data_IF_689801648885
#
_entry.id   IF_689801648885
#
_cell.length_a   1.000
_cell.length_b   1.000
_cell.length_c   1.000
_cell.angle_alpha   90.00
_cell.angle_beta   90.00
_cell.angle_gamma   90.00
#
_symmetry.space_group_name_H-M   'P 1'
#
loop_
_entity.id
_entity.type
_entity.pdbx_description
1 polymer ?
#
# COMPACT_ATOMS: atom_id res chain seq x y z
N UNK A 1 -7.01 -5.36 -0.16
CA UNK A 1 -7.75 -4.62 1.04
C UNK A 1 -8.74 -3.99 0.63
N UNK A 2 -8.91 -3.36 -1.27
CA UNK A 2 -10.00 -2.27 -1.24
C UNK A 2 -11.52 -2.90 -1.14
N UNK A 3 -11.83 -4.22 -0.95
CA UNK A 3 -13.11 -4.36 -0.11
C UNK A 3 -13.20 -3.78 1.41
N UNK A 4 -12.76 -4.14 2.14
CA UNK A 4 -12.79 -4.05 3.22
C UNK A 4 -12.56 -2.28 3.25
N UNK A 5 -11.59 -1.70 2.41
CA UNK A 5 -11.33 -0.17 2.77
C UNK A 5 -12.77 0.77 2.21
N UNK A 6 -13.22 -0.39 1.34
CA UNK A 6 -14.92 0.38 0.69
C UNK A 6 -15.94 0.27 1.48
N UNK A 7 -16.20 -0.87 2.41
CA UNK A 7 -16.78 -0.88 3.02
C UNK A 7 -16.88 -0.32 4.50
N UNK A 8 -15.44 -0.20 4.82
CA UNK A 8 -15.41 1.07 5.95
C UNK A 8 -15.59 2.58 5.59
N UNK A 9 -15.57 3.52 4.47
CA UNK A 9 -15.63 4.23 3.72
C UNK A 9 -17.31 4.39 3.76
N UNK A 10 -18.01 3.51 3.21
CA UNK A 10 -19.24 3.19 2.98
C UNK A 10 -20.10 3.26 4.35
N UNK A 11 -19.59 2.73 5.14
CA UNK A 11 -20.01 3.03 6.88
C UNK A 11 -19.80 4.41 7.35
N UNK A 12 -18.65 4.68 6.59
CA UNK A 12 -18.90 6.16 7.30
C UNK A 12 -19.56 7.47 6.74
N UNK A 13 -19.83 6.73 5.10
CA UNK A 13 -20.70 7.76 4.55
C UNK A 13 -21.90 7.68 4.98
N UNK A 14 -22.51 6.22 5.16
CA UNK A 14 -24.05 6.03 5.21
C UNK A 14 -24.18 6.49 6.95
N UNK A 15 -23.54 6.60 7.71
CA UNK A 15 -23.69 7.17 9.37
C UNK A 15 -23.83 8.58 9.15
N UNK A 16 -23.32 9.31 8.16
CA UNK A 16 -23.32 10.96 7.51
C UNK A 16 -24.14 11.12 7.06
N UNK A 17 -25.66 9.88 6.36
CA UNK A 17 -26.10 10.29 5.68
C UNK A 17 -26.17 11.13 4.33
N UNK A 18 -24.50 10.12 3.61
CA UNK A 18 -24.15 10.82 2.49
C UNK A 18 -24.58 9.34 1.62
N UNK A 19 -24.15 9.30 0.02
CA UNK A 19 -24.52 8.12 -0.51
C UNK A 19 -22.94 7.17 -0.33
N UNK A 20 -23.06 6.42 -1.26
CA UNK A 20 -21.97 4.99 -1.09
C UNK A 20 -21.39 4.81 -2.19
N UNK A 21 -20.09 4.59 -2.48
CA UNK A 21 -19.00 4.20 -3.12
C UNK A 21 -19.00 2.89 -3.83
N UNK A 22 -18.97 2.31 -5.17
CA UNK A 22 -18.62 1.34 -5.72
C UNK A 22 -17.14 1.13 -5.38
N UNK A 23 -16.35 -0.64 -5.47
CA UNK A 23 -15.49 -0.94 -5.06
C UNK A 23 -14.58 0.00 -5.91
N UNK A 24 -14.96 -0.35 -7.02
CA UNK A 24 -14.18 0.85 -8.49
C UNK A 24 -13.82 2.27 -8.40
N UNK A 25 -14.93 2.39 -7.12
CA UNK A 25 -14.73 4.21 -7.66
C UNK A 25 -13.83 4.70 -5.85
N UNK A 26 -13.72 3.31 -4.91
CA UNK A 26 -12.71 3.49 -3.96
C UNK A 26 -11.59 3.30 -4.28
N UNK A 27 -11.61 2.27 -5.09
CA UNK A 27 -10.13 2.07 -6.04
C UNK A 27 -9.08 2.98 -6.36
N UNK A 28 -10.05 3.86 -7.14
CA UNK A 28 -10.08 5.30 -7.82
C UNK A 28 -9.33 6.68 -6.87
N UNK A 29 -9.90 6.48 -5.65
CA UNK A 29 -9.91 7.04 -4.45
C UNK A 29 -8.49 7.18 -3.83
N UNK A 30 -8.03 5.94 -3.33
CA UNK A 30 -7.03 5.13 -2.71
C UNK A 30 -6.06 5.66 -3.48
N UNK A 31 -4.66 5.26 -2.35
CA UNK A 31 -3.52 5.71 -2.75
C UNK A 31 -2.53 6.42 -1.88
N UNK A 32 -3.03 7.76 -2.06
CA UNK A 32 -2.73 8.78 -0.71
C UNK A 32 -3.06 8.76 0.47
N UNK A 33 -3.31 7.87 1.53
CA UNK A 33 -3.62 7.58 2.83
C UNK A 33 -5.02 8.00 2.75
N UNK A 34 -5.47 7.21 4.11
CA UNK A 34 -7.48 7.50 4.39
C UNK A 34 -7.61 9.01 4.83
N UNK A 35 -6.92 9.97 4.47
CA UNK A 35 -7.57 11.06 4.64
C UNK A 35 -7.77 11.93 3.63
N UNK A 36 -6.94 11.28 2.29
CA UNK A 36 -6.91 12.08 0.81
C UNK A 36 -8.63 11.56 0.70
N UNK A 37 -8.60 9.43 0.94
CA UNK A 37 -9.61 8.98 0.29
C UNK A 37 -10.99 9.73 0.64
N UNK A 38 -11.16 9.73 1.75
CA UNK A 38 -12.24 10.59 2.56
C UNK A 38 -12.77 12.08 2.35
N UNK A 39 -11.49 12.88 2.37
CA UNK A 39 -11.28 14.16 1.43
C UNK A 39 -12.69 14.10 -0.09
N UNK A 40 -11.83 13.12 -0.92
CA UNK A 40 -12.56 12.72 -2.26
C UNK A 40 -13.58 12.18 -2.04
N UNK A 41 -14.08 11.12 -1.00
CA UNK A 41 -15.55 10.79 -0.86
C UNK A 41 -16.65 12.14 -0.39
N UNK A 42 -15.62 12.43 0.52
CA UNK A 42 -16.63 13.73 0.86
C UNK A 42 -17.26 15.16 0.08
N UNK A 43 -16.11 15.51 -1.00
CA UNK A 43 -16.68 15.98 -1.91
C UNK A 43 -16.06 17.57 -1.10
N UNK A 44 -15.93 18.46 -2.03
CA UNK A 44 -15.86 19.68 -1.13
C UNK A 44 -16.86 20.12 -0.39
N UNK A 45 -18.31 19.64 -0.85
CA UNK A 45 -19.39 20.06 -0.33
C UNK A 45 -19.44 19.81 1.37
N UNK A 46 -18.93 18.68 1.58
CA UNK A 46 -19.08 18.28 2.77
C UNK A 46 -17.82 17.99 4.04
N UNK A 47 -16.69 18.91 3.54
CA UNK A 47 -15.45 18.74 4.48
C UNK A 47 -15.06 19.08 5.79
N UNK A 48 -16.74 19.55 6.24
CA UNK A 48 -16.58 20.03 7.46
C UNK A 48 -16.67 18.50 8.49
N UNK A 49 -17.24 17.72 7.78
CA UNK A 49 -17.43 16.28 8.49
C UNK A 49 -16.36 15.12 8.49
N UNK A 50 -15.08 15.75 7.68
CA UNK A 50 -13.84 14.85 8.01
C UNK A 50 -13.51 14.28 8.72
N UNK A 51 -13.35 15.02 9.83
CA UNK A 51 -13.30 14.67 11.23
C UNK A 51 -13.90 13.49 11.91
N UNK A 52 -15.10 14.13 11.65
CA UNK A 52 -16.27 12.87 11.82
C UNK A 52 -15.67 11.53 10.79
N UNK A 53 -15.81 11.68 9.98
CA UNK A 53 -15.78 10.34 8.60
C UNK A 53 -14.65 9.51 9.09
N UNK A 54 -13.54 10.04 9.58
CA UNK A 54 -12.50 9.61 10.24
C UNK A 54 -12.29 8.61 11.16
N UNK A 55 -12.70 9.56 12.23
CA UNK A 55 -13.61 8.38 13.31
C UNK A 55 -14.56 7.17 13.29
N UNK A 56 -15.51 7.73 12.35
CA UNK A 56 -16.17 6.35 11.74
C UNK A 56 -15.51 5.67 11.31
N UNK A 57 -14.44 5.59 9.56
CA UNK A 57 -13.95 5.20 9.37
C UNK A 57 -12.63 4.11 9.69
N UNK A 58 -12.06 4.60 10.87
CA UNK A 58 -11.07 4.26 11.98
C UNK A 58 -12.17 3.22 12.77
N UNK A 59 -12.80 3.80 13.65
CA UNK A 59 -13.32 2.34 14.35
C UNK A 59 -14.27 1.25 13.40
N UNK A 60 -14.92 1.27 12.42
CA UNK A 60 -15.21 0.18 11.26
C UNK A 60 -14.20 -0.72 11.00
N UNK A 61 -12.92 0.23 10.62
CA UNK A 61 -11.93 -0.60 9.73
C UNK A 61 -11.04 -1.18 10.66
N UNK A 62 -10.50 -0.96 12.13
CA UNK A 62 -10.22 -1.86 12.72
C UNK A 62 -10.75 -2.63 13.54
N UNK A 63 -11.77 -3.28 13.24
CA UNK A 63 -12.53 -4.50 13.49
C UNK A 63 -12.55 -4.99 12.44
N UNK A 64 -12.70 -4.78 11.45
CA UNK A 64 -13.02 -5.03 9.89
C UNK A 64 -11.85 -5.39 8.83
N UNK A 65 -10.86 -5.01 8.88
CA UNK A 65 -9.38 -4.54 8.18
C UNK A 65 -9.40 -6.15 7.50
N UNK A 66 -9.63 -7.06 7.82
CA UNK A 66 -8.98 -8.31 7.30
C UNK A 66 -10.03 -9.39 6.87
N UNK A 67 -11.66 -9.03 6.86
CA UNK A 67 -12.45 -9.56 6.63
C UNK A 67 -12.54 -9.74 4.92
N UNK A 68 -12.35 -9.45 4.08
CA UNK A 68 -12.23 -9.42 2.66
C UNK A 68 -10.93 -9.54 2.12
N UNK A 69 -9.68 -8.47 2.74
CA UNK A 69 -8.47 -8.32 2.66
C UNK A 69 -7.62 -10.08 2.44
N UNK A 70 -7.02 -10.26 1.26
CA UNK A 70 -6.57 -11.46 1.22
C UNK A 70 -5.05 -10.67 0.12
N UNK A 71 -3.69 -11.71 -0.02
CA UNK A 71 -2.90 -11.56 -0.37
C UNK A 71 -3.54 -11.96 -1.93
N UNK A 72 -2.31 -11.05 -2.85
CA UNK A 72 -2.79 -12.02 -4.65
C UNK A 72 -2.24 -13.15 -4.83
N UNK A 73 -2.66 -13.76 -5.51
CA UNK A 73 -1.79 -14.60 -6.17
C UNK A 73 -0.71 -15.09 -6.36
N UNK A 74 0.22 -16.14 -5.66
CA UNK A 74 1.57 -16.75 -5.37
C UNK A 74 2.61 -15.56 -4.66
N UNK A 75 2.05 -14.64 -3.65
CA UNK A 75 2.71 -13.65 -3.27
C UNK A 75 3.09 -14.69 -2.16
N UNK A 76 2.57 -15.42 -1.22
CA UNK A 76 2.91 -16.43 0.06
C UNK A 76 4.01 -16.77 -0.72
N UNK A 77 3.99 -17.83 -1.75
CA UNK A 77 5.02 -18.56 -3.06
C UNK A 77 6.25 -17.41 -2.94
N UNK A 78 5.85 -16.49 -2.99
CA UNK A 78 7.14 -15.58 -3.52
C UNK A 78 7.79 -15.17 -2.19
N UNK A 79 7.31 -14.77 -1.30
CA UNK A 79 7.63 -14.65 0.11
C UNK A 79 8.62 -15.78 1.04
N UNK A 80 8.08 -16.96 0.75
CA UNK A 80 8.49 -17.85 1.25
C UNK A 80 10.03 -18.32 0.64
N UNK A 81 10.09 -18.08 -0.52
CA UNK A 81 10.89 -18.33 -1.71
C UNK A 81 12.21 -16.76 -0.98
N UNK A 82 12.18 -15.46 -1.02
CA UNK A 82 12.45 -14.79 -0.71
C UNK A 82 13.30 -14.89 0.51
N UNK A 83 12.02 -15.55 1.29
CA UNK A 83 13.10 -15.75 2.91
C UNK A 83 14.05 -16.93 2.85
N UNK A 84 13.43 -17.99 2.00
CA UNK A 84 14.82 -18.99 1.92
C UNK A 84 16.07 -18.73 1.05
N UNK A 85 15.81 -17.55 0.52
CA UNK A 85 17.20 -16.74 -0.41
C UNK A 85 18.09 -16.12 0.93
N UNK A 86 17.41 -15.46 1.83
CA UNK A 86 17.89 -14.89 3.23
C UNK A 86 17.77 -13.31 2.54
N UNK A 87 16.53 -13.03 1.88
CA UNK A 87 16.20 -11.85 1.48
C UNK A 87 15.15 -11.54 2.08
N UNK A 88 15.56 -10.25 3.30
CA UNK A 88 14.83 -9.56 4.23
C UNK A 88 13.49 -8.67 3.36
N UNK A 89 12.18 -8.94 3.53
CA UNK A 89 10.94 -8.43 3.30
C UNK A 89 10.27 -7.20 4.06
N UNK A 90 10.38 -6.21 3.34
CA UNK A 90 9.93 -5.02 4.20
C UNK A 90 8.22 -4.38 3.49
N UNK A 91 7.57 -3.82 4.10
CA UNK A 91 6.64 -3.34 3.31
C UNK A 91 6.35 -1.89 3.65
N UNK A 92 6.23 -0.91 2.93
CA UNK A 92 6.35 0.52 3.02
C UNK A 92 4.99 0.73 2.71
N UNK A 93 3.91 1.44 3.57
CA UNK A 93 2.66 1.35 3.08
C UNK A 93 2.03 3.07 3.61
N UNK A 94 0.95 3.80 2.72
CA UNK A 94 0.35 5.00 3.01
C UNK A 94 -0.74 4.71 4.12
N UNK A 95 -0.98 3.48 4.27
CA UNK A 95 -1.83 2.96 5.24
C UNK A 95 -1.56 3.24 6.88
N UNK A 96 -2.16 3.93 7.86
CA UNK A 96 -1.77 4.11 9.28
C UNK A 96 -0.95 2.56 9.67
N UNK A 97 -0.06 2.96 10.67
CA UNK A 97 0.93 1.61 10.81
C UNK A 97 0.27 1.06 11.43
N UNK A 98 -0.34 1.10 12.88
CA UNK A 98 -1.33 0.48 13.30
C UNK A 98 -2.33 -1.05 12.63
N UNK A 99 -2.87 -0.52 11.42
CA UNK A 99 -3.56 -0.99 10.95
C UNK A 99 -2.86 -1.95 9.45
N UNK A 100 -1.64 -1.08 8.99
CA UNK A 100 -0.41 -1.72 8.17
C UNK A 100 -0.17 -3.51 8.51
N UNK A 101 0.34 -2.90 10.43
CA UNK A 101 0.84 -4.27 11.15
C UNK A 101 -0.19 -4.98 10.76
N UNK A 102 -1.27 -5.06 11.58
CA UNK A 102 -2.34 -5.47 12.05
C UNK A 102 -3.12 -6.63 10.45
N UNK A 103 -2.90 -5.73 9.19
CA UNK A 103 -2.80 -7.00 7.89
C UNK A 103 -1.29 -7.41 7.55
N UNK A 104 -0.56 -6.83 7.81
CA UNK A 104 0.47 -8.04 7.37
C UNK A 104 0.88 -8.79 8.14
N UNK A 105 0.45 -9.04 9.71
CA UNK A 105 0.86 -9.77 10.32
C UNK A 105 -0.33 -10.93 10.49
N UNK A 106 -1.86 -11.01 9.91
CA UNK A 106 -2.83 -11.67 9.89
C UNK A 106 -2.53 -12.13 8.36
N UNK A 107 -2.39 -11.35 7.35
CA UNK A 107 -1.85 -12.04 5.95
C UNK A 107 -0.82 -12.72 5.32
N UNK A 108 0.52 -12.17 6.19
CA UNK A 108 2.04 -12.93 6.20
C UNK A 108 2.91 -13.32 7.09
N UNK A 109 1.90 -13.69 8.30
CA UNK A 109 2.81 -14.15 9.49
C UNK A 109 4.20 -13.31 10.13
N UNK A 110 5.03 -14.05 9.82
CA UNK A 110 6.30 -13.89 9.80
C UNK A 110 7.37 -14.02 8.32
N UNK A 111 6.77 -13.89 7.26
CA UNK A 111 7.51 -13.80 6.30
C UNK A 111 7.52 -12.10 5.80
N UNK A 112 7.25 -11.09 6.33
CA UNK A 112 7.77 -9.86 6.44
C UNK A 112 8.16 -9.81 7.94
N UNK A 113 9.48 -9.06 7.76
CA UNK A 113 10.76 -8.42 8.43
C UNK A 113 10.24 -7.02 8.90
N UNK A 114 9.84 -6.33 8.38
CA UNK A 114 9.56 -4.91 9.11
C UNK A 114 8.23 -4.17 8.43
N UNK A 115 7.33 -3.78 8.71
CA UNK A 115 6.19 -2.67 8.01
C UNK A 115 6.43 -1.36 8.73
N UNK A 116 6.24 -0.57 7.52
CA UNK A 116 6.40 0.86 7.77
C UNK A 116 5.17 1.70 7.00
N UNK A 117 4.67 2.11 7.93
CA UNK A 117 2.86 3.08 7.77
C UNK A 117 3.38 4.25 7.76
N UNK A 118 2.25 4.88 7.71
CA UNK A 118 2.13 6.45 8.05
C UNK A 118 1.80 6.42 9.99
N UNK A 119 2.86 7.21 10.26
CA UNK A 119 2.60 7.48 11.95
C UNK A 119 2.46 9.29 11.87
N UNK A 120 2.29 9.41 13.42
CA UNK A 120 1.75 10.64 14.02
C UNK A 120 2.10 11.98 13.01
N UNK A 121 3.53 11.83 12.59
CA UNK A 121 3.83 12.89 11.68
C UNK A 121 3.35 13.09 10.40
N UNK A 122 2.53 11.92 9.74
CA UNK A 122 1.81 12.23 8.63
C UNK A 122 2.87 12.14 7.45
N UNK A 123 4.04 11.63 7.61
CA UNK A 123 4.65 11.31 6.77
C UNK A 123 4.32 10.01 5.70
N UNK A 124 4.27 10.43 4.07
CA UNK A 124 3.26 9.63 3.47
C UNK A 124 3.91 9.50 2.00
N UNK A 125 4.81 8.28 1.35
CA UNK A 125 4.89 8.05 0.23
C UNK A 125 3.66 9.50 -0.55
N UNK A 126 4.57 10.18 -2.01
CA UNK A 126 5.62 9.51 -2.18
C UNK A 126 7.12 10.14 -1.51
N UNK A 127 7.17 10.56 -0.33
CA UNK A 127 8.12 11.01 0.63
C UNK A 127 8.60 9.82 0.93
N UNK A 128 10.10 9.68 0.19
CA UNK A 128 10.77 8.69 0.62
C UNK A 128 11.60 8.66 2.11
N UNK A 129 11.50 9.87 3.00
CA UNK A 129 12.32 9.55 4.04
C UNK A 129 11.98 8.14 5.21
N UNK A 130 10.63 8.05 5.63
CA UNK A 130 10.47 6.68 6.05
C UNK A 130 11.22 5.54 5.62
N UNK A 131 11.32 5.61 4.08
CA UNK A 131 11.74 4.48 3.50
C UNK A 131 13.68 4.36 3.81
N UNK A 132 14.25 5.75 3.15
CA UNK A 132 15.39 5.31 3.58
C UNK A 132 15.81 5.23 5.27
N UNK A 133 15.27 5.74 6.25
CA UNK A 133 15.25 5.12 7.31
C UNK A 133 15.73 3.73 7.73
N UNK A 134 14.27 3.25 7.04
CA UNK A 134 14.48 1.52 7.20
C UNK A 134 15.16 1.01 6.56
N UNK A 135 15.94 1.48 5.37
CA UNK A 135 17.10 1.00 4.79
C UNK A 135 18.13 0.93 6.04
N UNK A 136 18.12 1.91 5.79
CA UNK A 136 19.66 2.48 7.01
C UNK A 136 19.49 1.52 8.55
N UNK A 137 18.37 1.62 9.04
CA UNK A 137 17.70 0.78 9.98
C UNK A 137 18.51 -0.87 9.64
N UNK A 138 18.18 -1.07 8.97
CA UNK A 138 18.43 -2.76 8.70
C UNK A 138 19.59 -2.54 8.50
N UNK A 139 20.70 -1.99 7.36
CA UNK A 139 21.75 -1.97 7.07
C UNK A 139 21.77 -2.29 5.88
N UNK A 140 21.02 -2.17 5.15
CA UNK A 140 20.72 -2.81 3.70
C UNK A 140 21.17 -1.81 2.51
N UNK A 141 22.57 -2.55 1.94
CA UNK A 141 23.45 -1.22 1.37
C UNK A 141 23.06 -1.76 -0.15
N UNK A 142 21.94 -3.27 -0.66
CA UNK A 142 21.34 -3.30 -2.30
C UNK A 142 19.49 -3.64 -1.40
N UNK A 143 18.75 -2.75 -2.04
CA UNK A 143 17.49 -2.72 -2.00
C UNK A 143 16.81 -2.54 -3.55
N UNK A 144 15.60 -3.23 -3.56
CA UNK A 144 14.61 -3.42 -4.54
C UNK A 144 13.69 -2.78 -4.13
N UNK A 145 12.50 -1.70 -4.71
CA UNK A 145 11.35 -1.32 -4.38
C UNK A 145 10.49 -2.09 -5.01
N UNK A 146 9.29 -2.41 -4.77
CA UNK A 146 8.32 -3.17 -5.41
C UNK A 146 7.11 -2.45 -5.42
N UNK A 147 5.94 -2.34 -6.25
CA UNK A 147 4.99 -1.54 -6.30
C UNK A 147 4.02 -1.38 -7.70
N UNK A 148 2.62 -0.71 -6.88
CA UNK A 148 1.91 -1.38 -7.99
C UNK A 148 0.88 -0.06 -8.25
N UNK A 149 1.61 1.15 -7.94
CA UNK A 149 1.06 2.57 -8.29
C UNK A 149 2.06 3.86 -8.85
N UNK A 150 1.28 4.82 -9.23
CA UNK A 150 2.18 6.00 -9.72
C UNK A 150 3.25 6.43 -8.19
N UNK A 151 2.51 6.28 -6.99
CA UNK A 151 3.24 6.77 -5.85
C UNK A 151 4.18 5.87 -5.33
N UNK A 152 4.06 4.88 -5.95
CA UNK A 152 5.52 3.67 -5.41
C UNK A 152 6.51 3.61 -6.65
N UNK A 153 6.27 4.49 -7.65
CA UNK A 153 7.26 4.72 -8.94
C UNK A 153 7.88 5.74 -8.07
N UNK A 154 7.01 7.07 -7.73
CA UNK A 154 7.25 7.90 -7.68
C UNK A 154 8.47 8.10 -6.20
N UNK A 155 8.21 7.33 -5.34
CA UNK A 155 8.33 6.91 -3.68
C UNK A 155 10.09 6.34 -4.18
N UNK A 156 10.05 5.81 -4.98
CA UNK A 156 11.18 4.74 -5.23
C UNK A 156 12.61 5.67 -5.91
N UNK A 157 11.79 6.82 -6.85
CA UNK A 157 12.52 7.93 -7.56
C UNK A 157 12.94 8.35 -6.64
N UNK A 158 12.07 8.88 -6.02
CA UNK A 158 12.86 9.36 -4.74
C UNK A 158 13.81 9.61 -3.64
N UNK A 159 13.74 7.96 -3.60
CA UNK A 159 14.72 7.01 -2.60
C UNK A 159 16.06 6.74 -3.69
N UNK A 160 15.89 7.38 -4.65
CA UNK A 160 17.08 6.76 -5.77
C UNK A 160 17.04 5.18 -5.65
N UNK A 161 15.60 4.17 -5.49
CA UNK A 161 15.92 2.81 -5.60
C UNK A 161 15.47 2.06 -6.99
N UNK A 162 16.03 1.09 -7.53
CA UNK A 162 15.73 0.38 -8.72
C UNK A 162 13.94 0.10 -7.98
N UNK A 163 13.38 0.38 -9.09
CA UNK A 163 11.53 0.13 -8.95
C UNK A 163 11.11 -1.31 -9.87
N UNK A 164 10.68 -2.29 -9.68
CA UNK A 164 10.07 -3.30 -10.27
C UNK A 164 8.36 -2.77 -10.13
N UNK A 165 7.82 -2.13 -11.12
CA UNK A 165 6.42 -2.35 -10.84
C UNK A 165 5.54 -3.47 -11.47
N UNK A 166 4.55 -3.63 -10.32
CA UNK A 166 3.90 -4.86 -10.76
C UNK A 166 2.43 -4.80 -11.24
N UNK A 167 1.95 -5.16 -12.62
CA UNK A 167 0.99 -5.12 -13.54
C UNK A 167 -0.42 -5.22 -12.88
N UNK A 168 -0.51 -6.49 -11.82
CA UNK A 168 -1.69 -6.93 -11.41
C UNK A 168 -2.35 -6.04 -9.71
N UNK A 169 -1.53 -4.76 -10.06
CA UNK A 169 -2.49 -4.36 -8.61
C UNK A 169 -3.23 -3.07 -8.94
N UNK A 170 -3.00 -1.84 -8.00
CA UNK A 170 -3.63 -0.60 -8.33
C UNK A 170 -3.86 -0.14 -9.74
N UNK A 171 -2.90 0.31 -10.45
CA UNK A 171 -2.50 0.25 -12.02
C UNK A 171 -2.07 -0.01 -12.94
N UNK A 172 -2.81 0.12 -13.98
CA UNK A 172 -2.48 -0.49 -15.13
C UNK A 172 -0.69 -0.12 -15.52
N UNK A 173 -0.60 -1.53 -17.11
CA UNK A 173 0.92 -0.87 -16.93
C UNK A 173 1.33 0.52 -17.84
N UNK A 174 -0.02 1.05 -18.66
CA UNK A 174 0.23 2.39 -19.26
C UNK A 174 0.06 3.31 -18.28
N UNK A 175 -0.49 3.55 -17.30
CA UNK A 175 -0.15 4.43 -15.91
C UNK A 175 1.00 4.36 -15.59
N UNK A 176 1.37 3.36 -14.98
CA UNK A 176 2.83 3.08 -14.25
C UNK A 176 4.02 3.81 -15.36
N UNK A 177 3.94 3.50 -16.16
CA UNK A 177 4.89 3.84 -17.72
C UNK A 177 5.18 5.18 -18.17
N UNK A 178 3.55 6.20 -17.52
CA UNK A 178 3.16 7.34 -17.47
C UNK A 178 3.92 7.96 -16.56
N UNK A 179 4.17 7.12 -15.05
CA UNK A 179 4.43 7.65 -14.07
C UNK A 179 6.32 7.42 -13.95
N UNK A 180 6.72 6.79 -15.22
CA UNK A 180 8.07 6.95 -15.42
C UNK A 180 8.67 5.28 -14.47
N UNK A 181 7.64 4.28 -14.81
CA UNK A 181 7.99 2.63 -14.44
C UNK A 181 8.53 2.16 -16.06
N UNK A 182 9.93 1.41 -15.86
CA UNK A 182 10.49 0.95 -16.86
C UNK A 182 10.72 -0.20 -16.42
N UNK A 183 10.30 -0.89 -15.26
CA UNK A 183 11.16 -2.62 -15.11
C UNK A 183 9.42 -2.92 -14.48
N UNK A 184 8.70 -3.87 -15.13
CA UNK A 184 7.56 -4.63 -14.74
C UNK A 184 7.21 -5.90 -14.59
N UNK A 185 6.54 -6.84 -13.89
CA UNK A 185 6.40 -7.74 -13.79
C UNK A 185 4.93 -7.90 -13.70
N UNK A 186 4.48 -9.15 -14.66
CA UNK A 186 3.20 -9.68 -14.84
C UNK A 186 2.74 -10.55 -14.07
N UNK A 187 3.86 -11.12 -13.28
CA UNK A 187 3.49 -12.22 -12.18
C UNK A 187 4.34 -12.24 -11.44
N UNK A 188 4.35 -13.78 -10.23
CA UNK A 188 5.17 -13.40 -9.09
C UNK A 188 6.65 -14.33 -9.38
N UNK A 189 6.43 -14.98 -10.17
CA UNK A 189 7.80 -15.49 -11.18
C UNK A 189 8.60 -14.70 -11.64
N UNK A 190 7.84 -13.81 -12.45
CA UNK A 190 9.02 -12.74 -13.01
C UNK A 190 9.59 -11.50 -12.05
N UNK A 191 8.22 -11.23 -10.68
CA UNK A 191 9.33 -10.38 -10.10
C UNK A 191 10.25 -10.95 -9.26
N UNK A 192 9.92 -11.97 -8.86
CA UNK A 192 11.23 -12.96 -8.19
C UNK A 192 12.63 -12.59 -8.85
N UNK A 193 12.46 -13.40 -10.40
CA UNK A 193 13.57 -12.74 -11.05
C UNK A 193 14.22 -11.54 -11.53
N UNK A 194 13.64 -10.60 -11.54
CA UNK A 194 14.11 -9.33 -10.92
C UNK A 194 14.53 -8.73 -10.00
N UNK A 195 14.17 -9.22 -8.79
CA UNK A 195 14.41 -8.91 -7.36
C UNK A 195 15.90 -9.87 -7.05
N UNK A 196 16.00 -11.44 -7.79
CA UNK A 196 17.34 -11.68 -7.65
C UNK A 196 18.79 -11.28 -8.68
N UNK A 197 17.68 -10.69 -9.61
CA UNK A 197 18.81 -9.99 -10.57
C UNK A 197 19.21 -8.97 -9.81
N UNK A 198 18.35 -7.91 -9.56
CA UNK A 198 19.29 -6.64 -9.07
C UNK A 198 19.56 -6.53 -7.92
N UNK A 199 19.38 -8.25 -7.08
CA UNK A 199 20.02 -7.99 -5.77
C UNK A 199 21.16 -8.85 -5.98
N UNK A 200 21.83 -9.34 -6.93
CA UNK A 200 23.16 -9.86 -6.99
C UNK A 200 23.19 -11.64 -6.92
#
# INVERSE_FOLDING_TARGET
TVPDLTDSVNYAMQSLGLDTYSVAQVAAMVGSGMTVTLTRALGAEHLDKLSQAKKLQATYYGAHCNDKTKPFDGIIQLLNRLKRDDVAVCVYSNKDQSFAETTCAAQFGNLVDYVVGTGPDGITKPDATRLLQLTERIGADNCVYCGDSDVDVQTAKNASMRCVSVTWGYRNKAQLETAGATMFADNCDELYTWICKLLG
#
